data_IF_622864507955
#
_entry.id   IF_622864507955
#
_cell.length_a   1.000
_cell.length_b   1.000
_cell.length_c   1.000
_cell.angle_alpha   90.00
_cell.angle_beta   90.00
_cell.angle_gamma   90.00
#
_symmetry.space_group_name_H-M   'P 1'
#
loop_
_entity.id
_entity.type
_entity.pdbx_description
1 polymer ?
#
# COMPACT_ATOMS: atom_id res chain seq x y z
N UNK A 1 43.84 -9.80 -34.08
CA UNK A 1 42.64 -10.04 -32.79
C UNK A 1 42.16 -8.54 -32.88
N UNK A 2 41.55 -8.28 -33.47
CA UNK A 2 40.65 -7.03 -32.90
C UNK A 2 39.71 -6.83 -31.81
N UNK A 3 39.56 -5.65 -30.91
CA UNK A 3 39.08 -5.33 -29.69
C UNK A 3 37.20 -5.07 -30.33
N UNK A 4 36.69 -6.12 -29.63
CA UNK A 4 35.07 -5.93 -30.20
C UNK A 4 34.88 -4.66 -28.95
N UNK A 5 34.89 -3.37 -29.35
CA UNK A 5 33.75 -2.25 -28.76
C UNK A 5 32.65 -2.72 -28.26
N UNK A 6 31.82 -3.36 -27.20
CA UNK A 6 30.47 -3.42 -27.22
C UNK A 6 30.58 -2.01 -26.51
N UNK A 7 29.95 -0.99 -27.43
CA UNK A 7 29.09 0.01 -27.17
C UNK A 7 27.79 -0.57 -26.78
N UNK A 8 27.27 -0.80 -25.43
CA UNK A 8 25.62 -0.83 -25.51
C UNK A 8 25.69 0.46 -25.97
N UNK A 9 24.72 0.41 -26.58
CA UNK A 9 23.98 1.17 -26.95
C UNK A 9 22.70 1.96 -26.20
N UNK A 10 22.81 2.93 -25.24
CA UNK A 10 21.49 3.60 -24.53
C UNK A 10 20.98 4.03 -25.48
N UNK A 11 19.76 2.98 -25.58
CA UNK A 11 18.80 3.36 -26.63
C UNK A 11 18.15 5.06 -25.93
N UNK A 12 18.37 6.13 -26.42
CA UNK A 12 17.92 7.49 -26.56
C UNK A 12 16.11 7.38 -26.87
N UNK A 13 15.87 6.87 -25.51
CA UNK A 13 13.78 6.75 -25.41
C UNK A 13 13.38 8.01 -25.17
N UNK A 14 13.00 8.53 -26.21
CA UNK A 14 12.63 9.64 -26.41
C UNK A 14 11.03 9.48 -25.64
N UNK A 15 9.79 10.41 -24.99
CA UNK A 15 9.03 10.17 -24.28
C UNK A 15 8.53 10.40 -25.97
N UNK A 16 7.01 9.49 -25.91
CA UNK A 16 6.20 9.20 -27.26
C UNK A 16 5.48 10.90 -27.24
N UNK A 17 5.49 11.25 -28.23
CA UNK A 17 4.57 12.47 -29.04
C UNK A 17 3.07 11.86 -28.96
N UNK A 18 2.28 12.74 -28.33
CA UNK A 18 0.92 12.23 -28.09
C UNK A 18 0.34 12.52 -29.44
N UNK A 19 -0.30 12.37 -30.20
CA UNK A 19 -1.46 13.52 -31.37
C UNK A 19 -2.35 13.83 -30.77
N UNK A 20 -2.70 14.88 -31.05
CA UNK A 20 -3.76 15.94 -30.90
C UNK A 20 -4.95 15.36 -30.89
N UNK A 21 -5.65 14.03 -31.87
CA UNK A 21 -6.44 13.17 -32.12
C UNK A 21 -6.55 12.08 -30.48
N UNK A 22 -5.08 11.46 -30.48
CA UNK A 22 -4.91 10.91 -29.30
C UNK A 22 -5.28 11.22 -27.54
N UNK A 23 -4.84 12.51 -27.57
CA UNK A 23 -4.90 13.37 -26.37
C UNK A 23 -6.44 13.29 -26.19
N UNK A 24 -7.09 13.90 -27.62
CA UNK A 24 -8.46 14.16 -27.36
C UNK A 24 -9.18 12.79 -27.31
N UNK A 25 -9.12 12.00 -27.43
CA UNK A 25 -9.26 10.40 -27.16
C UNK A 25 -9.22 10.15 -25.64
N UNK A 26 -8.17 10.10 -25.72
CA UNK A 26 -8.27 9.55 -23.89
C UNK A 26 -8.85 11.07 -23.08
N UNK A 27 -9.42 12.17 -23.35
CA UNK A 27 -9.69 13.04 -22.60
C UNK A 27 -11.08 13.00 -22.74
N UNK A 28 -11.89 12.31 -23.35
CA UNK A 28 -13.02 12.16 -23.86
C UNK A 28 -13.29 10.68 -23.06
N UNK A 29 -12.62 9.72 -23.22
CA UNK A 29 -13.00 8.22 -22.18
C UNK A 29 -12.57 8.34 -21.33
N UNK A 30 -10.90 8.36 -20.88
CA UNK A 30 -10.22 8.67 -19.50
C UNK A 30 -10.55 9.70 -18.60
N UNK A 31 -10.80 11.09 -18.58
CA UNK A 31 -11.53 11.91 -18.09
C UNK A 31 -12.75 12.19 -16.96
N UNK A 32 -13.74 10.97 -18.21
CA UNK A 32 -15.22 11.22 -17.42
C UNK A 32 -15.01 10.01 -16.60
N UNK A 33 -14.12 8.82 -17.24
CA UNK A 33 -13.74 7.77 -16.19
C UNK A 33 -13.02 8.33 -14.89
N UNK A 34 -12.20 8.68 -14.82
CA UNK A 34 -11.36 9.56 -13.98
C UNK A 34 -12.38 10.25 -12.71
N UNK A 35 -13.26 10.81 -13.58
CA UNK A 35 -14.67 11.77 -12.65
C UNK A 35 -15.51 10.95 -11.58
N UNK A 36 -16.22 10.05 -12.50
CA UNK A 36 -17.18 8.79 -12.14
C UNK A 36 -16.28 8.01 -11.03
N UNK A 37 -15.30 7.80 -11.53
CA UNK A 37 -14.08 6.86 -10.39
C UNK A 37 -14.24 7.49 -8.97
N UNK A 38 -13.91 9.07 -8.98
CA UNK A 38 -13.89 9.75 -7.49
C UNK A 38 -15.29 9.60 -7.07
N UNK A 39 -16.63 10.25 -8.04
CA UNK A 39 -17.91 9.75 -7.29
C UNK A 39 -18.22 8.15 -6.87
N UNK A 40 -17.94 7.02 -7.56
CA UNK A 40 -18.02 5.78 -7.10
C UNK A 40 -16.79 5.43 -6.09
N UNK A 41 -16.04 6.05 -5.53
CA UNK A 41 -15.14 6.03 -4.21
C UNK A 41 -15.65 6.63 -3.01
N UNK A 42 -16.18 8.08 -3.64
CA UNK A 42 -17.18 8.98 -2.70
C UNK A 42 -18.07 7.87 -2.19
N UNK A 43 -19.33 7.65 -3.23
CA UNK A 43 -20.15 6.53 -2.61
C UNK A 43 -19.84 5.20 -1.91
N UNK A 44 -18.79 4.58 -2.56
CA UNK A 44 -18.37 3.56 -1.43
C UNK A 44 -18.14 3.87 -0.71
N UNK A 45 -17.55 4.80 -0.32
CA UNK A 45 -16.68 5.51 1.15
C UNK A 45 -17.72 5.91 2.11
N UNK A 46 -18.54 6.22 1.66
CA UNK A 46 -19.70 6.95 2.57
C UNK A 46 -21.10 6.04 2.53
N UNK A 47 -20.81 4.72 2.06
CA UNK A 47 -21.65 3.53 2.23
C UNK A 47 -22.10 3.18 3.93
N UNK A 48 -22.97 3.17 4.57
CA UNK A 48 -22.66 2.14 5.81
C UNK A 48 -22.50 1.43 5.17
N UNK A 49 -21.18 0.70 6.11
CA UNK A 49 -20.98 -0.06 5.81
C UNK A 49 -21.60 -1.56 6.80
N UNK A 50 -21.68 -2.23 6.26
CA UNK A 50 -23.06 -3.50 6.65
C UNK A 50 -22.12 -4.72 6.62
N UNK A 51 -20.83 -4.59 6.99
CA UNK A 51 -20.04 -6.18 7.12
C UNK A 51 -18.60 -5.59 7.62
N UNK A 52 -17.81 -6.55 8.11
CA UNK A 52 -16.61 -6.52 8.62
C UNK A 52 -15.86 -6.69 6.94
N UNK A 53 -14.99 -5.50 6.99
CA UNK A 53 -14.00 -5.22 5.55
C UNK A 53 -12.22 -5.41 6.84
N UNK A 54 -11.62 -5.12 6.17
CA UNK A 54 -10.36 -5.40 6.46
C UNK A 54 -9.62 -3.76 7.45
N UNK A 55 -10.46 -2.68 7.10
CA UNK A 55 -9.83 -1.30 7.68
C UNK A 55 -10.94 -1.03 8.84
N UNK A 56 -12.06 -1.98 8.63
CA UNK A 56 -13.09 -1.84 9.88
C UNK A 56 -12.10 -2.55 11.31
N UNK A 57 -11.65 -3.55 11.03
CA UNK A 57 -10.43 -4.41 12.13
C UNK A 57 -9.59 -3.67 12.71
N UNK A 58 -8.76 -2.79 11.53
CA UNK A 58 -7.50 -2.12 12.07
C UNK A 58 -8.17 -0.98 12.88
N UNK A 59 -9.13 -0.35 12.42
CA UNK A 59 -9.71 0.76 12.89
C UNK A 59 -10.63 0.77 14.16
N UNK A 60 -11.07 -0.38 14.52
CA UNK A 60 -11.38 -0.64 15.56
C UNK A 60 -10.67 -0.99 16.58
N UNK A 61 -9.49 -1.73 16.38
CA UNK A 61 -8.18 -2.07 17.19
C UNK A 61 -7.59 -0.59 17.70
N UNK A 62 -7.76 0.31 16.69
CA UNK A 62 -6.52 1.65 16.91
C UNK A 62 -8.20 2.28 17.92
N UNK A 63 -8.96 2.15 17.38
CA UNK A 63 -9.78 3.14 18.50
C UNK A 63 -10.48 2.70 19.87
N UNK A 64 -9.71 1.61 20.14
CA UNK A 64 -9.82 0.65 21.39
C UNK A 64 -8.73 1.15 22.05
N UNK A 65 -7.51 1.32 21.35
CA UNK A 65 -6.36 1.84 22.15
C UNK A 65 -6.53 2.99 22.77
N UNK A 66 -7.21 4.05 21.85
CA UNK A 66 -7.54 5.09 22.34
C UNK A 66 -8.27 5.57 23.41
N UNK A 67 -9.59 4.43 23.30
CA UNK A 67 -10.57 4.77 24.75
C UNK A 67 -10.41 3.36 25.64
N UNK A 68 -9.15 2.72 25.63
CA UNK A 68 -8.61 2.38 26.86
C UNK A 68 -9.86 1.04 27.08
N UNK A 69 -9.88 0.42 25.53
CA UNK A 69 -10.11 -1.20 25.65
C UNK A 69 -9.19 -2.04 25.27
N UNK A 70 -8.72 -3.30 25.23
CA UNK A 70 -7.88 -4.08 24.86
C UNK A 70 -7.82 -3.58 23.06
N UNK A 71 -6.61 -3.67 22.54
CA UNK A 71 -6.46 -3.46 20.86
C UNK A 71 -7.32 -4.57 20.53
N UNK A 72 -6.73 -5.92 20.42
CA UNK A 72 -7.51 -7.13 20.17
C UNK A 72 -8.72 -7.42 20.81
N UNK A 73 -9.40 -6.68 21.28
CA UNK A 73 -11.09 -6.69 21.77
C UNK A 73 -11.97 -7.49 20.92
N UNK A 74 -12.19 -8.30 21.64
CA UNK A 74 -13.31 -8.74 21.03
C UNK A 74 -14.27 -7.83 19.95
N UNK A 75 -14.23 -9.08 18.43
CA UNK A 75 -14.66 -7.78 17.51
C UNK A 75 -16.23 -7.83 17.54
N UNK A 76 -16.98 -8.77 18.29
CA UNK A 76 -18.77 -8.51 17.94
C UNK A 76 -18.66 -7.33 19.03
N UNK A 77 -18.20 -7.35 20.49
CA UNK A 77 -17.97 -6.51 21.24
C UNK A 77 -17.79 -4.85 20.63
N UNK A 78 -16.51 -4.78 19.79
CA UNK A 78 -16.11 -3.80 19.35
C UNK A 78 -17.20 -3.09 18.17
N UNK A 79 -17.75 -3.72 17.44
CA UNK A 79 -18.84 -3.21 16.42
C UNK A 79 -19.74 -3.13 16.92
N UNK A 80 -20.58 -3.53 18.28
CA UNK A 80 -21.82 -3.51 19.14
C UNK A 80 -21.62 -1.89 19.66
N UNK A 81 -20.06 -1.66 20.27
CA UNK A 81 -19.84 -0.44 20.82
C UNK A 81 -19.69 0.65 19.76
N UNK A 82 -19.11 0.70 18.28
CA UNK A 82 -18.92 1.48 17.20
C UNK A 82 -20.02 1.64 16.25
N UNK A 83 -20.40 0.67 15.87
CA UNK A 83 -21.18 0.92 14.84
C UNK A 83 -23.04 0.36 14.90
N UNK A 84 -23.15 0.20 16.57
CA UNK A 84 -25.03 -0.24 16.30
C UNK A 84 -25.01 -1.59 15.66
N UNK A 85 -25.32 -2.68 16.37
CA UNK A 85 -24.95 -4.21 15.41
C UNK A 85 -26.30 -4.54 14.72
N UNK A 86 -26.01 -4.98 12.85
CA UNK A 86 -26.84 -5.98 12.43
C UNK A 86 -26.51 -7.10 11.52
N UNK A 87 -25.03 -6.98 11.95
CA UNK A 87 -24.30 -7.78 10.91
C UNK A 87 -23.53 -8.49 11.80
N UNK A 88 -23.06 -10.12 11.56
CA UNK A 88 -22.47 -11.42 11.82
C UNK A 88 -21.10 -11.26 11.67
N UNK A 89 -20.38 -11.01 12.35
CA UNK A 89 -18.82 -11.20 12.68
C UNK A 89 -18.51 -13.01 12.65
N UNK A 90 -17.57 -12.73 11.66
CA UNK A 90 -16.80 -14.37 11.96
C UNK A 90 -15.41 -14.42 12.48
N UNK A 91 -14.77 -13.60 12.90
CA UNK A 91 -14.00 -13.29 13.13
C UNK A 91 -13.97 -12.83 14.88
N UNK A 92 -13.76 -13.65 15.97
CA UNK A 92 -13.46 -12.63 16.99
C UNK A 92 -12.43 -11.82 17.64
N UNK A 93 -11.39 -11.72 16.77
CA UNK A 93 -10.36 -10.40 16.86
C UNK A 93 -9.74 -10.42 15.63
N UNK A 94 -9.28 -9.36 16.00
CA UNK A 94 -8.86 -8.55 14.61
C UNK A 94 -7.52 -9.37 14.19
N UNK A 95 -7.85 -9.92 12.74
CA UNK A 95 -6.44 -11.18 12.39
C UNK A 95 -5.16 -10.43 11.64
N UNK A 96 -4.96 -9.21 12.06
CA UNK A 96 -3.87 -8.74 11.32
C UNK A 96 -2.56 -8.22 11.91
N UNK A 97 -1.46 -8.27 12.12
CA UNK A 97 -0.16 -8.04 13.01
C UNK A 97 -0.57 -6.85 13.70
N UNK A 98 0.26 -6.49 14.86
CA UNK A 98 0.24 -5.55 15.87
C UNK A 98 0.47 -3.88 15.02
N UNK A 99 1.37 -4.11 13.93
CA UNK A 99 2.46 -3.45 13.37
C UNK A 99 1.43 -2.72 12.36
N UNK A 100 0.45 -3.06 11.65
CA UNK A 100 -0.85 -2.76 10.73
C UNK A 100 -1.90 -2.27 11.61
N UNK A 101 -1.89 -2.35 12.76
CA UNK A 101 -3.26 -0.97 14.15
C UNK A 101 -2.21 -0.22 13.86
N UNK A 102 -0.54 0.01 14.19
CA UNK A 102 0.00 1.14 14.47
C UNK A 102 -0.08 1.69 13.42
N UNK A 103 -0.01 1.49 11.62
CA UNK A 103 -0.06 2.59 10.86
C UNK A 103 -1.43 3.21 10.62
N UNK A 104 -2.48 2.65 11.50
CA UNK A 104 -3.72 3.25 11.26
C UNK A 104 -4.32 3.75 12.75
N UNK A 105 -2.98 3.96 13.71
CA UNK A 105 -3.57 4.77 15.06
C UNK A 105 -4.11 5.68 15.19
N UNK A 106 -3.37 6.57 14.06
CA UNK A 106 -3.40 8.20 13.97
C UNK A 106 -5.30 8.67 13.57
N UNK A 107 -5.45 7.34 12.45
CA UNK A 107 -7.02 7.07 12.19
C UNK A 107 -8.15 6.91 13.21
N UNK A 108 -7.86 6.07 14.39
CA UNK A 108 -8.50 5.69 15.59
C UNK A 108 -9.32 7.05 16.09
N UNK A 109 -8.45 7.87 16.39
CA UNK A 109 -9.02 9.18 16.94
C UNK A 109 -10.31 10.12 15.89
N UNK A 110 -10.17 9.37 14.99
CA UNK A 110 -11.18 10.26 14.07
C UNK A 110 -12.46 9.03 14.10
N UNK A 111 -14.03 9.94 13.58
CA UNK A 111 -15.09 8.89 13.30
C UNK A 111 -14.48 8.12 12.34
N UNK A 112 -15.03 6.82 12.69
CA UNK A 112 -14.71 5.96 11.13
C UNK A 112 -14.80 6.31 10.15
N UNK A 113 -15.80 7.14 9.53
CA UNK A 113 -16.40 7.89 7.91
C UNK A 113 -15.33 8.37 7.83
N UNK A 114 -14.70 9.26 8.68
CA UNK A 114 -13.77 10.33 7.92
C UNK A 114 -12.57 9.81 8.36
N UNK A 115 -11.95 8.46 9.25
CA UNK A 115 -10.61 7.93 9.20
C UNK A 115 -10.61 7.04 7.82
N UNK A 116 -11.56 6.23 7.48
CA UNK A 116 -12.03 5.26 6.27
C UNK A 116 -12.05 6.49 5.00
N UNK A 117 -12.21 7.36 4.93
CA UNK A 117 -12.01 8.82 3.59
C UNK A 117 -10.55 8.74 3.51
N UNK A 118 -10.07 8.89 4.68
CA UNK A 118 -8.98 9.56 4.61
C UNK A 118 -7.80 8.74 4.54
N UNK A 119 -7.90 7.25 5.18
CA UNK A 119 -6.80 6.41 4.75
C UNK A 119 -6.89 6.01 3.47
N UNK A 120 -8.52 5.54 2.76
CA UNK A 120 -8.20 5.64 1.27
C UNK A 120 -7.39 6.87 0.20
N UNK A 121 -7.81 7.82 0.48
CA UNK A 121 -7.09 8.83 -0.15
C UNK A 121 -5.44 8.84 0.14
N UNK A 122 -5.12 8.95 1.32
CA UNK A 122 -3.34 8.20 1.74
C UNK A 122 -3.15 7.03 0.79
N UNK A 123 -3.37 6.23 0.62
CA UNK A 123 -3.45 4.84 0.00
C UNK A 123 -3.44 5.19 -0.90
N UNK A 124 -4.49 5.60 -2.09
CA UNK A 124 -4.38 5.89 -3.36
C UNK A 124 -3.26 7.30 -3.98
N UNK A 125 -2.86 8.04 -2.93
CA UNK A 125 -1.85 8.89 -3.22
C UNK A 125 -0.49 8.25 -3.12
N UNK A 126 -0.11 7.00 -2.64
CA UNK A 126 0.95 6.24 -2.71
C UNK A 126 0.79 5.83 -4.26
N UNK A 127 0.50 5.28 -4.89
CA UNK A 127 0.32 5.43 -6.49
C UNK A 127 1.34 6.05 -7.42
N UNK A 128 1.11 7.42 -7.32
CA UNK A 128 1.86 8.24 -7.77
C UNK A 128 3.64 8.22 -7.15
N UNK A 129 4.04 8.19 -6.11
CA UNK A 129 6.01 8.02 -5.84
C UNK A 129 5.40 6.45 -6.17
N UNK A 130 5.40 5.43 -6.38
CA UNK A 130 5.07 3.56 -7.03
C UNK A 130 5.56 4.23 -8.20
N UNK A 131 4.76 4.56 -9.29
CA UNK A 131 5.01 4.83 -10.68
C UNK A 131 5.98 5.60 -11.01
N UNK A 132 6.00 6.54 -9.92
CA UNK A 132 7.93 7.30 -10.27
C UNK A 132 8.51 6.39 -10.42
N UNK A 133 9.16 5.66 -9.16
CA UNK A 133 10.03 4.64 -8.94
C UNK A 133 10.25 3.65 -10.15
N UNK A 134 9.21 3.08 -10.42
CA UNK A 134 9.10 2.45 -11.52
C UNK A 134 9.53 2.90 -12.43
N UNK A 135 9.37 3.84 -12.82
CA UNK A 135 9.59 4.70 -14.44
C UNK A 135 11.08 5.23 -14.61
N UNK A 136 11.65 5.56 -13.34
CA UNK A 136 13.16 6.29 -12.74
C UNK A 136 13.91 5.09 -13.05
N UNK A 137 13.56 4.13 -12.17
CA UNK A 137 14.47 2.71 -12.64
C UNK A 137 14.40 1.89 -13.73
N UNK A 138 13.59 1.86 -14.32
CA UNK A 138 14.14 1.48 -15.90
C UNK A 138 14.35 2.64 -17.08
N UNK A 139 14.30 3.78 -16.25
CA UNK A 139 15.32 4.28 -17.51
C UNK A 139 13.87 5.27 -18.50
N UNK A 140 12.58 5.01 -17.86
CA UNK A 140 11.48 5.43 -19.08
C UNK A 140 10.83 6.54 -18.88
N UNK A 141 11.22 6.98 -19.99
CA UNK A 141 10.26 8.82 -19.94
C UNK A 141 9.31 8.87 -20.20
N UNK A 142 8.43 9.30 -19.62
CA UNK A 142 6.64 9.12 -19.78
C UNK A 142 6.31 10.83 -20.72
N UNK A 143 5.81 10.84 -21.17
CA UNK A 143 4.51 11.88 -21.74
C UNK A 143 3.88 12.26 -20.16
N UNK A 144 3.49 13.20 -19.98
CA UNK A 144 2.46 13.30 -18.76
C UNK A 144 0.76 12.93 -19.50
N UNK A 145 0.37 12.86 -20.97
CA UNK A 145 -0.32 12.29 -21.51
C UNK A 145 -0.38 10.94 -21.52
N UNK A 146 0.47 9.88 -20.71
CA UNK A 146 0.64 8.58 -20.94
C UNK A 146 0.07 8.08 -19.27
N UNK A 147 -0.13 9.26 -18.16
CA UNK A 147 -0.71 8.92 -17.15
C UNK A 147 -2.07 8.96 -17.52
N UNK A 148 -2.88 9.63 -18.01
CA UNK A 148 -4.19 9.27 -18.55
C UNK A 148 -5.04 8.26 -18.59
N UNK A 149 -4.41 6.98 -19.95
CA UNK A 149 -4.54 6.15 -20.04
C UNK A 149 -3.99 5.06 -18.83
N UNK A 150 -2.67 5.02 -18.32
CA UNK A 150 -2.38 4.00 -17.13
C UNK A 150 -3.39 4.65 -15.99
N UNK A 151 -3.85 5.58 -15.58
CA UNK A 151 -4.79 5.98 -14.42
C UNK A 151 -6.22 5.10 -14.99
N UNK A 152 -6.50 5.57 -15.88
CA UNK A 152 -7.73 4.69 -16.79
C UNK A 152 -7.99 3.15 -15.97
N UNK A 153 -6.74 2.39 -17.07
CA UNK A 153 -6.77 1.66 -16.24
C UNK A 153 -6.90 0.54 -15.59
N UNK A 154 -5.86 1.23 -14.39
CA UNK A 154 -5.71 0.94 -12.99
C UNK A 154 -6.98 1.38 -12.08
N UNK A 155 -7.99 2.78 -12.68
CA UNK A 155 -9.05 2.90 -11.54
C UNK A 155 -10.19 1.97 -12.07
N UNK A 156 -10.37 1.55 -13.56
CA UNK A 156 -11.43 0.52 -13.84
C UNK A 156 -10.95 -0.75 -13.32
N UNK A 157 -9.74 -1.32 -13.05
CA UNK A 157 -9.43 -2.57 -12.79
C UNK A 157 -9.90 -3.20 -11.16
N UNK A 158 -10.49 -3.93 -10.98
CA UNK A 158 -11.36 -4.96 -10.12
C UNK A 158 -10.81 -4.69 -8.29
N UNK A 159 -9.32 -4.82 -9.30
CA UNK A 159 -8.27 -5.31 -7.58
C UNK A 159 -8.34 -3.63 -6.64
N UNK A 160 -8.70 -2.54 -7.92
CA UNK A 160 -8.37 -1.57 -7.24
C UNK A 160 -9.94 -1.16 -6.42
N UNK A 161 -10.87 -1.40 -7.01
CA UNK A 161 -12.03 -1.52 -6.38
C UNK A 161 -11.90 -2.36 -5.20
N UNK A 162 -11.43 -3.63 -5.31
CA UNK A 162 -11.53 -3.96 -3.73
C UNK A 162 -10.65 -3.32 -2.67
N UNK A 163 -9.41 -2.84 -3.16
CA UNK A 163 -9.10 -2.39 -2.42
C UNK A 163 -9.02 -1.09 -1.65
N UNK A 164 -10.05 -0.28 -2.21
CA UNK A 164 -10.57 0.74 -1.64
C UNK A 164 -11.85 0.07 -0.73
N UNK A 165 -12.76 -0.61 -1.40
CA UNK A 165 -13.87 -1.25 -0.72
C UNK A 165 -13.27 -1.68 0.67
N UNK A 166 -12.34 -2.47 0.87
CA UNK A 166 -11.89 -3.32 2.28
C UNK A 166 -10.86 -2.30 2.79
N UNK A 167 -10.33 -1.54 2.28
CA UNK A 167 -9.35 -0.32 3.01
C UNK A 167 -8.11 -0.95 2.97
N UNK A 168 -7.50 -1.95 2.24
CA UNK A 168 -6.27 -2.54 3.08
C UNK A 168 -5.00 -1.82 2.55
N UNK A 169 -3.59 -2.27 2.93
CA UNK A 169 -2.59 -2.36 2.95
C UNK A 169 -1.87 -2.08 2.06
N UNK A 170 -2.67 -2.89 0.82
CA UNK A 170 -1.86 -3.52 -0.32
C UNK A 170 -1.02 -2.47 -1.26
N UNK A 171 -1.63 -0.87 -1.10
CA UNK A 171 -1.01 0.12 -1.79
C UNK A 171 0.13 0.28 -1.24
N UNK A 172 -0.02 0.50 0.48
CA UNK A 172 1.41 0.56 0.93
C UNK A 172 2.54 -0.01 0.96
N UNK A 173 2.00 -1.74 0.59
CA UNK A 173 2.87 -2.78 0.46
C UNK A 173 3.99 -2.80 -0.82
N UNK A 174 2.79 -2.22 -1.71
CA UNK A 174 3.44 -1.92 -2.82
C UNK A 174 4.18 -0.94 -3.04
N UNK A 175 4.36 -0.10 -2.95
CA UNK A 175 5.01 1.21 -2.59
C UNK A 175 6.34 0.86 -1.70
N UNK A 176 6.79 0.10 -0.74
CA UNK A 176 7.38 -0.50 -0.04
C UNK A 176 8.20 -1.13 -0.48
N UNK A 177 7.34 -2.11 -1.48
CA UNK A 177 8.13 -3.25 -2.55
C UNK A 177 8.95 -2.76 -3.26
N UNK A 178 8.41 -1.90 -4.11
CA UNK A 178 8.55 -1.17 -5.31
C UNK A 178 9.81 -0.18 -4.92
N UNK A 179 10.02 0.08 -3.69
CA UNK A 179 11.32 0.69 -3.40
C UNK A 179 11.71 0.46 -2.92
N UNK A 180 11.84 -0.68 -2.30
CA UNK A 180 12.93 -2.04 -2.03
C UNK A 180 13.97 -2.38 -2.85
N UNK A 181 12.73 -2.38 -4.45
CA UNK A 181 13.04 -3.37 -5.40
C UNK A 181 13.99 -2.24 -6.46
N UNK A 182 13.66 -1.32 -5.99
CA UNK A 182 14.27 0.54 -6.44
C UNK A 182 15.84 0.06 -6.02
N UNK A 183 15.65 0.13 -4.65
CA UNK A 183 16.99 0.17 -3.79
C UNK A 183 18.11 -0.94 -4.17
N UNK A 184 17.63 -1.80 -4.34
CA UNK A 184 18.40 -2.96 -4.62
C UNK A 184 19.10 -3.12 -6.06
N UNK A 185 17.86 -2.43 -7.08
CA UNK A 185 19.04 -2.36 -8.30
C UNK A 185 20.26 -1.49 -8.19
N UNK A 186 20.13 -0.51 -7.46
CA UNK A 186 21.12 0.25 -6.98
C UNK A 186 22.31 -0.01 -6.09
N UNK A 187 21.61 -1.58 -5.62
CA UNK A 187 23.25 -1.75 -4.65
C UNK A 187 22.73 -2.05 -3.22
N UNK A 188 22.07 -0.90 -2.61
CA UNK A 188 21.72 -0.57 -1.43
C UNK A 188 21.00 -1.94 -0.54
N UNK A 189 21.59 -3.16 -0.50
CA UNK A 189 20.83 -4.02 -0.09
C UNK A 189 20.38 -3.66 1.34
N UNK A 190 21.35 -2.98 1.66
CA UNK A 190 20.58 -2.87 3.76
C UNK A 190 19.32 -2.23 3.84
N UNK A 191 19.17 -1.09 2.97
CA UNK A 191 17.71 -0.27 2.58
C UNK A 191 16.55 -0.76 2.10
N UNK A 192 16.95 -2.38 1.12
CA UNK A 192 16.10 -2.81 0.42
C UNK A 192 15.44 -3.71 1.28
N UNK A 193 16.22 -4.94 2.05
CA UNK A 193 16.07 -5.62 3.54
C UNK A 193 15.37 -5.08 4.26
N UNK A 194 15.46 -3.82 5.30
CA UNK A 194 15.02 -2.90 5.75
C UNK A 194 13.12 -2.90 5.34
N UNK A 195 13.51 -2.07 4.32
CA UNK A 195 11.77 -1.96 3.85
C UNK A 195 10.92 -3.26 3.97
N UNK A 196 11.52 -4.62 3.43
CA UNK A 196 11.19 -6.24 3.15
C UNK A 196 10.91 -6.23 4.54
N UNK A 197 11.97 -5.99 5.12
CA UNK A 197 11.81 -6.34 6.87
C UNK A 197 10.45 -5.21 7.55
N UNK A 198 10.19 -4.30 7.13
CA UNK A 198 9.01 -3.68 7.41
C UNK A 198 7.33 -3.61 6.91
N UNK A 199 7.79 -4.32 6.11
CA UNK A 199 6.46 -4.96 4.81
C UNK A 199 6.22 -5.75 5.82
N UNK A 200 6.90 -6.90 5.52
CA UNK A 200 6.93 -8.29 6.15
C UNK A 200 6.28 -8.02 7.75
N UNK A 201 6.61 -7.15 8.75
CA UNK A 201 5.67 -6.82 9.93
C UNK A 201 4.18 -6.21 9.71
N UNK A 202 4.21 -5.53 8.56
CA UNK A 202 2.74 -5.10 8.72
C UNK A 202 2.22 -6.16 7.87
N UNK A 203 2.49 -6.97 7.23
CA UNK A 203 1.58 -8.14 6.45
C UNK A 203 2.74 -9.00 6.40
N UNK A 204 2.56 -10.46 6.69
CA UNK A 204 3.81 -11.60 6.95
C UNK A 204 4.15 -12.16 5.08
N UNK A 205 3.81 -12.30 4.31
CA UNK A 205 3.96 -12.63 2.88
C UNK A 205 5.25 -11.81 2.23
N UNK A 206 6.01 -10.71 2.47
CA UNK A 206 7.08 -9.81 2.19
C UNK A 206 8.32 -10.73 3.12
N UNK A 207 7.90 -11.25 3.69
CA UNK A 207 9.04 -12.22 4.50
C UNK A 207 9.84 -13.18 3.55
N UNK A 208 9.06 -13.90 2.59
CA UNK A 208 9.61 -14.61 1.32
C UNK A 208 10.65 -13.72 0.32
N UNK A 209 10.30 -12.40 0.23
CA UNK A 209 11.47 -11.51 -0.65
C UNK A 209 12.67 -11.88 0.03
N UNK A 210 12.94 -11.62 1.31
CA UNK A 210 14.26 -11.91 2.57
C UNK A 210 15.14 -13.32 1.80
N UNK A 211 14.32 -14.21 1.20
CA UNK A 211 15.20 -15.63 0.79
C UNK A 211 15.68 -15.10 -0.58
N UNK A 212 15.47 -13.90 -1.46
CA UNK A 212 16.16 -13.32 -2.27
C UNK A 212 17.29 -13.34 -2.05
N UNK A 213 18.01 -12.67 -0.93
CA UNK A 213 19.38 -12.05 -0.58
C UNK A 213 19.65 -13.62 0.19
N UNK A 214 19.02 -13.89 0.90
CA UNK A 214 19.53 -15.21 1.53
C UNK A 214 20.43 -16.34 0.34
N UNK A 215 19.40 -16.88 -0.92
CA UNK A 215 19.78 -17.32 -1.78
C UNK A 215 21.03 -17.16 -2.73
N UNK A 216 21.19 -15.31 -2.64
CA UNK A 216 22.18 -14.89 -3.31
C UNK A 216 23.43 -14.58 -2.39
N UNK A 217 23.35 -14.99 -0.68
CA UNK A 217 24.08 -14.97 0.28
C UNK A 217 24.54 -13.38 0.17
N UNK A 218 24.16 -12.49 -0.08
CA UNK A 218 23.85 -11.24 0.47
C UNK A 218 23.48 -10.64 2.00
N UNK A 219 24.32 -11.51 2.72
CA UNK A 219 24.12 -11.03 4.54
C UNK A 219 23.53 -9.64 4.56
N UNK A 220 23.86 -8.68 4.03
CA UNK A 220 23.88 -7.08 4.12
C UNK A 220 22.38 -7.32 4.59
N UNK A 221 21.45 -7.44 3.33
CA UNK A 221 20.18 -7.52 2.81
C UNK A 221 19.27 -8.55 4.36
N UNK A 222 19.94 -9.66 3.72
CA UNK A 222 19.27 -10.49 5.12
C UNK A 222 19.20 -9.84 6.78
N UNK A 223 20.75 -9.43 7.04
CA UNK A 223 20.33 -9.02 8.35
C UNK A 223 19.42 -7.60 8.65
N UNK A 224 19.50 -7.16 7.58
CA UNK A 224 18.55 -6.12 7.37
C UNK A 224 16.97 -6.25 6.93
N UNK A 225 16.93 -7.26 6.67
CA UNK A 225 14.97 -7.64 6.79
C UNK A 225 14.64 -7.92 8.21
N UNK A 226 15.62 -8.66 8.99
CA UNK A 226 15.72 -8.83 10.43
C UNK A 226 15.40 -7.67 11.23
N UNK A 227 16.31 -6.94 10.94
CA UNK A 227 16.41 -5.80 11.54
C UNK A 227 15.15 -4.81 11.45
N UNK A 228 14.78 -4.45 10.35
CA UNK A 228 13.41 -3.75 9.65
C UNK A 228 12.17 -4.38 10.39
N UNK A 229 12.47 -5.69 10.27
CA UNK A 229 10.73 -6.38 10.87
C UNK A 229 11.10 -6.63 12.56
N UNK A 230 12.24 -6.66 13.43
CA UNK A 230 12.41 -6.51 14.88
C UNK A 230 12.18 -4.89 14.92
N UNK A 231 13.30 -4.08 14.57
CA UNK A 231 12.51 -2.64 14.62
C UNK A 231 11.33 -2.27 14.52
N UNK A 232 10.13 -2.59 13.60
CA UNK A 232 8.87 -2.36 13.04
C UNK A 232 8.22 -2.75 14.08
N UNK A 233 8.00 -3.95 15.13
CA UNK A 233 7.30 -4.78 16.30
C UNK A 233 8.00 -3.75 16.89
N UNK A 234 9.06 -3.76 17.34
CA UNK A 234 9.49 -3.19 18.75
C UNK A 234 9.17 -1.31 18.96
N UNK A 235 9.03 -0.73 18.32
CA UNK A 235 8.82 0.24 18.03
C UNK A 235 7.12 0.03 18.40
N UNK A 236 6.24 -1.31 17.38
CA UNK A 236 4.46 -1.37 17.66
C UNK A 236 4.47 -1.35 19.28
N UNK A 237 5.26 -2.88 19.81
CA UNK A 237 5.23 -3.29 21.25
C UNK A 237 5.41 -2.10 22.06
N UNK A 238 6.41 -0.99 22.27
CA UNK A 238 6.72 -0.10 22.67
C UNK A 238 5.45 0.98 22.41
N UNK A 239 4.60 1.66 21.86
CA UNK A 239 3.80 2.25 21.46
C UNK A 239 2.27 1.26 21.85
N UNK A 240 2.16 0.25 21.66
CA UNK A 240 0.87 -0.19 21.53
C UNK A 240 0.99 -0.99 23.10
N UNK A 241 1.68 -1.39 23.53
CA UNK A 241 2.07 -1.90 24.76
C UNK A 241 2.56 -3.44 24.81
N UNK A 242 3.02 -4.45 25.51
CA UNK A 242 3.01 -5.65 25.56
C UNK A 242 2.07 -6.88 25.29
N UNK A 243 0.72 -6.22 26.07
CA UNK A 243 -0.48 -7.19 26.05
C UNK A 243 -1.28 -6.99 24.16
N UNK A 244 -0.60 -5.86 23.77
CA UNK A 244 -0.82 -5.96 21.93
C UNK A 244 -0.64 -7.61 21.37
#
# INVERSE_FOLDING_TARGET
MSPVNGQETETDYRPRDWSAAQKWAWLLVGGPICALWTLVLWLRVNQPQNRLNDFVQEWTSARNWWTGHPIYWDMDQSIAHYFNPTWKVLLNVNAHPPASVLLVLPFGRLEFFTANWLWNWLSLALIAPTLWLLMRSRGLSFSAWSLLPILTLILTSNSLAQQVNQGQLNLLLLFLLTWAWALQRDTFDGWAGALIGIAAAVKMFPAFLGLYFLMQRRWRGVLAVVIGFVAMNAVTGAVLGWQA
#
